data_IF_524295433124
#
_entry.id   IF_524295433124
#
_cell.length_a   1.000
_cell.length_b   1.000
_cell.length_c   1.000
_cell.angle_alpha   90.00
_cell.angle_beta   90.00
_cell.angle_gamma   90.00
#
_symmetry.space_group_name_H-M   'P 1'
#
loop_
_entity.id
_entity.type
_entity.pdbx_description
1 polymer ?
#
# COMPACT_ATOMS: atom_id res chain seq x y z
N UNK A 1 -25.39 28.46 34.16
CA UNK A 1 -24.84 27.16 33.92
C UNK A 1 -24.47 25.98 32.65
N UNK A 2 -26.24 25.75 32.65
CA UNK A 2 -26.53 24.64 31.00
C UNK A 2 -26.05 25.42 30.05
N UNK A 3 -26.01 26.69 29.66
CA UNK A 3 -25.69 26.86 28.46
C UNK A 3 -23.96 26.62 28.50
N UNK A 4 -23.24 26.78 29.46
CA UNK A 4 -21.19 26.97 28.92
C UNK A 4 -21.84 25.03 28.75
N UNK A 5 -22.03 24.52 29.54
CA UNK A 5 -22.38 22.79 29.56
C UNK A 5 -22.55 22.50 27.85
N UNK A 6 -23.63 23.04 27.44
CA UNK A 6 -24.03 22.62 26.11
C UNK A 6 -22.59 23.00 25.04
N UNK A 7 -21.86 24.49 25.14
CA UNK A 7 -21.10 24.56 24.31
C UNK A 7 -19.34 23.83 24.61
N UNK A 8 -19.55 23.36 25.83
CA UNK A 8 -18.01 22.18 25.81
C UNK A 8 -18.74 20.84 25.38
N UNK A 9 -19.74 20.48 24.95
CA UNK A 9 -20.20 19.31 24.43
C UNK A 9 -20.14 19.31 23.26
N UNK A 10 -20.34 20.27 22.23
CA UNK A 10 -19.91 20.83 20.90
C UNK A 10 -19.03 20.84 20.56
N UNK A 11 -17.92 21.36 21.68
CA UNK A 11 -16.22 21.74 20.87
C UNK A 11 -15.77 20.00 21.26
N UNK A 12 -16.35 19.46 22.46
CA UNK A 12 -15.89 18.02 22.71
C UNK A 12 -16.52 17.23 21.00
N UNK A 13 -17.21 16.60 20.94
CA UNK A 13 -17.90 16.29 19.86
C UNK A 13 -16.95 16.71 18.27
N UNK A 14 -16.61 18.16 18.00
CA UNK A 14 -15.73 18.42 17.40
C UNK A 14 -14.72 17.97 17.20
N UNK A 15 -14.17 17.92 18.65
CA UNK A 15 -12.53 17.26 18.80
C UNK A 15 -12.86 15.37 18.73
N UNK A 16 -13.66 14.66 18.17
CA UNK A 16 -13.49 13.43 18.38
C UNK A 16 -13.43 12.99 16.76
N UNK A 17 -14.03 14.09 16.03
CA UNK A 17 -13.65 13.75 14.36
C UNK A 17 -12.23 14.04 13.35
N UNK A 18 -11.46 14.24 14.42
CA UNK A 18 -10.27 14.43 13.25
C UNK A 18 -9.08 13.42 13.43
N UNK A 19 -9.86 11.90 12.94
CA UNK A 19 -9.44 10.65 13.41
C UNK A 19 -8.56 10.63 11.70
N UNK A 20 -7.70 10.66 11.44
CA UNK A 20 -6.96 10.99 10.22
C UNK A 20 -7.27 9.39 9.40
N UNK A 21 -8.25 9.35 8.43
CA UNK A 21 -8.17 8.50 8.06
C UNK A 21 -7.58 7.72 7.48
N UNK A 22 -7.60 6.29 7.51
CA UNK A 22 -5.89 5.64 7.22
C UNK A 22 -5.42 6.05 5.53
N UNK A 23 -4.75 6.49 5.17
CA UNK A 23 -4.07 6.45 3.55
C UNK A 23 -4.48 5.37 3.11
N UNK A 24 -3.92 4.41 3.65
CA UNK A 24 -3.64 2.70 3.28
C UNK A 24 -4.44 1.92 3.47
N UNK A 25 -4.64 0.76 2.80
CA UNK A 25 -5.47 0.01 3.34
C UNK A 25 -5.02 -1.34 2.97
N UNK A 26 -4.39 -2.34 3.72
CA UNK A 26 -4.24 -3.61 4.05
C UNK A 26 -5.28 -4.31 3.00
N UNK A 27 -4.23 -5.36 2.08
CA UNK A 27 -4.60 -6.32 1.28
C UNK A 27 -4.07 -7.85 1.39
N UNK A 28 -4.93 -8.92 0.87
CA UNK A 28 -3.74 -10.17 0.73
C UNK A 28 -4.29 -10.45 -0.90
N UNK A 29 -3.48 -10.04 -1.74
CA UNK A 29 -3.55 -10.72 -3.31
C UNK A 29 -2.82 -12.39 -3.83
N UNK A 30 -3.72 -12.82 -3.87
CA UNK A 30 -2.60 -14.28 -4.03
C UNK A 30 -1.97 -14.95 -3.30
N UNK A 31 -2.65 -14.95 -1.66
CA UNK A 31 -1.63 -15.22 -0.20
C UNK A 31 -0.54 -14.17 -0.38
N UNK A 32 -0.05 -12.81 -0.95
CA UNK A 32 0.59 -12.11 -0.54
C UNK A 32 0.08 -10.96 -0.05
N UNK A 33 0.86 -10.98 1.20
CA UNK A 33 0.24 -9.82 2.16
C UNK A 33 1.04 -8.37 1.61
N UNK A 34 0.01 -7.46 1.81
CA UNK A 34 0.17 -5.95 1.37
C UNK A 34 -0.59 -4.88 1.55
N UNK A 35 -0.12 -4.06 1.38
CA UNK A 35 -1.12 -2.75 1.45
C UNK A 35 -1.10 -2.18 -0.04
N UNK A 36 -1.66 -0.81 -0.36
CA UNK A 36 -2.11 -0.19 -1.06
C UNK A 36 -2.72 1.14 -0.98
N UNK A 37 -2.22 2.33 -1.55
CA UNK A 37 -3.20 3.72 -1.64
C UNK A 37 -4.32 3.31 -1.51
N UNK A 38 -5.55 4.01 -0.61
CA UNK A 38 -6.86 4.16 -0.81
C UNK A 38 -7.09 4.97 -2.31
N UNK A 39 -6.30 6.25 -2.07
CA UNK A 39 -6.61 6.71 -3.48
C UNK A 39 -6.74 6.07 -4.63
N UNK A 40 -5.51 5.39 -5.20
CA UNK A 40 -5.77 4.50 -6.28
C UNK A 40 -7.06 3.92 -6.29
N UNK A 41 -7.06 2.47 -5.16
CA UNK A 41 -8.84 2.26 -5.21
C UNK A 41 -9.97 3.33 -5.65
N UNK A 42 -9.80 4.20 -5.28
CA UNK A 42 -10.81 5.60 -5.33
C UNK A 42 -10.70 5.45 -6.79
N UNK A 43 -9.64 6.10 -7.26
CA UNK A 43 -9.47 6.62 -8.83
C UNK A 43 -9.60 5.12 -10.10
N UNK A 44 -9.72 4.23 -9.62
CA UNK A 44 -9.93 2.87 -10.40
C UNK A 44 -10.92 2.20 -10.17
N UNK A 45 -12.28 2.30 -9.03
CA UNK A 45 -12.49 1.76 -8.95
C UNK A 45 -12.22 -0.31 -8.13
N UNK A 46 -12.82 -0.35 -7.27
CA UNK A 46 -11.82 -1.83 -6.28
C UNK A 46 -11.83 -2.98 -7.42
N UNK A 47 -12.69 -3.61 -7.72
CA UNK A 47 -12.92 -4.67 -8.63
C UNK A 47 -11.53 -4.52 -10.21
N UNK A 48 -11.67 -3.44 -10.62
CA UNK A 48 -10.40 -3.23 -12.00
C UNK A 48 -8.85 -2.93 -10.95
N UNK A 49 -9.35 -2.68 -9.86
CA UNK A 49 -7.80 -2.35 -9.59
C UNK A 49 -7.09 -3.72 -8.46
N UNK A 50 -8.33 -4.59 -7.85
CA UNK A 50 -7.97 -5.83 -7.57
C UNK A 50 -7.62 -7.05 -8.79
N UNK A 51 -8.40 -6.72 -9.98
CA UNK A 51 -7.81 -7.34 -10.93
C UNK A 51 -6.57 -7.23 -11.44
N UNK A 52 -5.85 -6.07 -11.73
CA UNK A 52 -4.66 -5.44 -11.79
C UNK A 52 -3.63 -6.40 -11.07
N UNK A 53 -3.84 -5.70 -9.53
CA UNK A 53 -3.09 -6.35 -8.65
C UNK A 53 -2.98 -8.31 -9.32
N UNK A 54 -4.06 -8.90 -8.86
CA UNK A 54 -4.31 -10.40 -9.29
C UNK A 54 -3.18 -10.67 -10.58
N UNK A 55 -3.14 -9.55 -11.78
CA UNK A 55 -2.90 -10.19 -13.00
C UNK A 55 -0.93 -9.90 -12.43
N UNK A 56 -0.74 -8.81 -12.18
CA UNK A 56 0.53 -8.29 -11.35
C UNK A 56 1.18 -9.91 -10.86
N UNK A 57 0.71 -9.98 -9.61
CA UNK A 57 1.18 -11.28 -8.86
C UNK A 57 1.16 -13.00 -9.73
N UNK A 58 -0.03 -13.12 -10.53
CA UNK A 58 -0.30 -14.22 -11.22
C UNK A 58 1.83 -14.23 -12.14
N UNK A 59 1.81 -12.88 -12.79
CA UNK A 59 2.94 -12.90 -13.51
C UNK A 59 4.25 -13.19 -12.60
N UNK A 60 4.16 -12.55 -11.53
CA UNK A 60 5.18 -12.62 -10.52
C UNK A 60 5.71 -14.13 -10.19
N UNK A 61 4.71 -14.71 -9.91
CA UNK A 61 4.92 -16.04 -9.40
C UNK A 61 5.29 -17.02 -10.82
N UNK A 62 5.11 -16.50 -11.77
CA UNK A 62 5.60 -17.55 -12.57
C UNK A 62 7.50 -17.36 -12.72
N UNK A 63 7.77 -16.28 -12.33
CA UNK A 63 9.50 -15.90 -12.22
C UNK A 63 9.74 -16.90 -11.17
N UNK A 64 10.65 -17.38 -10.95
CA UNK A 64 11.22 -18.72 -10.25
C UNK A 64 11.83 -17.92 -8.36
N UNK A 65 11.20 -16.70 -8.39
CA UNK A 65 11.11 -16.08 -6.80
C UNK A 65 9.80 -15.89 -6.70
N UNK A 66 8.68 -16.33 -5.66
CA UNK A 66 7.90 -15.44 -5.57
C UNK A 66 7.95 -14.17 -4.52
N UNK A 67 9.16 -14.29 -3.88
CA UNK A 67 9.30 -13.37 -3.11
C UNK A 67 8.19 -13.21 -1.66
N UNK A 68 7.80 -14.56 -1.37
CA UNK A 68 6.96 -14.87 -0.23
C UNK A 68 7.43 -14.83 1.28
N UNK A 69 8.68 -14.43 1.36
CA UNK A 69 9.16 -13.70 2.45
C UNK A 69 9.10 -11.87 2.98
N UNK A 70 8.21 -11.56 1.80
CA UNK A 70 8.44 -10.04 1.38
C UNK A 70 6.78 -9.38 1.65
N UNK A 71 6.96 -8.50 2.21
CA UNK A 71 5.56 -7.48 2.23
C UNK A 71 5.42 -7.03 0.87
N UNK A 72 4.43 -6.46 -0.17
CA UNK A 72 3.86 -6.14 -0.79
C UNK A 72 3.23 -4.57 -0.66
N UNK A 73 4.37 -3.66 -1.24
CA UNK A 73 3.70 -2.00 -1.12
C UNK A 73 3.11 -1.21 -2.73
N UNK A 74 2.21 -1.83 -3.35
CA UNK A 74 1.44 -1.59 -4.35
C UNK A 74 1.51 -0.15 -4.98
N UNK A 75 1.53 0.56 -5.83
CA UNK A 75 1.38 1.98 -6.34
C UNK A 75 1.15 1.87 -7.70
N UNK A 76 0.48 2.55 -7.76
CA UNK A 76 -0.48 3.01 -9.28
C UNK A 76 0.63 3.78 -9.97
N UNK A 77 0.76 3.83 -11.16
CA UNK A 77 1.74 4.54 -12.00
C UNK A 77 1.07 5.41 -12.84
N UNK A 78 1.59 6.68 -13.38
CA UNK A 78 1.43 7.68 -14.76
C UNK A 78 -0.51 8.39 -14.16
N UNK A 79 -0.79 8.51 -13.23
CA UNK A 79 -1.79 9.32 -12.61
C UNK A 79 -2.95 9.08 -13.28
N UNK A 80 -3.58 10.03 -13.78
CA UNK A 80 -4.40 9.65 -14.80
C UNK A 80 -4.84 8.92 -16.01
N UNK A 81 -4.12 8.80 -16.47
CA UNK A 81 -3.82 7.32 -17.63
C UNK A 81 -2.78 6.43 -16.79
N UNK A 82 -3.51 5.79 -16.43
CA UNK A 82 -2.73 4.52 -15.10
C UNK A 82 -1.89 3.62 -16.49
N UNK A 83 -0.43 3.94 -16.19
CA UNK A 83 0.53 3.22 -17.42
C UNK A 83 0.90 1.62 -17.07
N UNK A 84 1.25 1.88 -15.18
CA UNK A 84 1.32 0.68 -15.02
C UNK A 84 1.09 0.40 -13.25
N UNK A 85 1.95 -0.46 -12.62
CA UNK A 85 1.92 -0.89 -10.89
C UNK A 85 2.85 -0.73 -10.98
N UNK A 86 3.60 -0.29 -10.07
CA UNK A 86 4.74 -1.02 -8.86
C UNK A 86 4.60 -1.52 -7.83
N UNK A 87 5.32 -2.46 -7.46
CA UNK A 87 5.24 -3.16 -6.19
C UNK A 87 6.76 -3.00 -5.79
N UNK A 88 6.51 -2.32 -4.28
CA UNK A 88 7.59 -2.26 -3.25
C UNK A 88 8.29 -4.16 -2.54
N UNK A 89 8.52 -4.83 -2.65
CA UNK A 89 8.79 -5.63 -1.63
C UNK A 89 9.55 -5.40 -0.59
N UNK A 90 9.17 -5.37 0.41
CA UNK A 90 9.63 -5.20 1.20
C UNK A 90 9.96 -6.33 2.58
N UNK A 91 11.32 -6.72 2.68
CA UNK A 91 12.02 -8.00 3.48
C UNK A 91 11.21 -8.09 4.89
N UNK A 92 10.12 -9.16 5.38
CA UNK A 92 9.51 -9.37 6.23
C UNK A 92 10.68 -9.47 7.55
N UNK A 93 12.03 -9.89 7.62
CA UNK A 93 12.71 -9.63 8.00
C UNK A 93 13.57 -8.35 8.94
N UNK A 94 13.12 -7.27 7.47
CA UNK A 94 13.49 -5.93 8.21
C UNK A 94 12.94 -5.47 9.23
N UNK A 95 11.04 -5.73 8.86
CA UNK A 95 9.85 -5.32 9.27
C UNK A 95 9.87 -5.28 10.98
N UNK A 96 10.21 -4.33 12.44
CA UNK A 96 10.36 -5.17 13.65
C UNK A 96 8.62 -5.22 13.97
N UNK A 97 8.54 -6.06 14.82
CA UNK A 97 7.24 -7.07 15.09
C UNK A 97 5.96 -5.85 15.60
N UNK A 98 6.78 -4.78 16.17
CA UNK A 98 5.35 -3.86 16.56
C UNK A 98 4.71 -3.55 15.14
N UNK A 99 5.96 -2.80 13.94
CA UNK A 99 5.19 -2.35 12.57
C UNK A 99 4.36 -3.26 12.24
N UNK A 100 4.70 -4.91 12.15
CA UNK A 100 4.13 -6.06 11.32
C UNK A 100 2.37 -6.17 12.16
N UNK A 101 2.53 -5.76 13.40
CA UNK A 101 1.07 -5.61 14.35
C UNK A 101 0.79 -4.86 13.83
N UNK A 102 0.72 -3.65 13.57
CA UNK A 102 0.48 -2.17 13.02
C UNK A 102 0.12 -2.20 11.42
N UNK A 103 0.68 -3.31 10.91
CA UNK A 103 0.84 -3.24 9.40
C UNK A 103 1.17 -2.18 8.57
N UNK A 104 2.40 -1.71 9.30
CA UNK A 104 2.72 -0.23 8.78
C UNK A 104 4.27 -0.81 8.06
N UNK A 105 4.56 -1.29 7.76
CA UNK A 105 5.60 -1.78 7.16
C UNK A 105 6.36 -0.36 6.06
N UNK A 106 5.11 -0.06 4.84
CA UNK A 106 5.73 0.75 4.21
C UNK A 106 7.07 1.36 4.38
N UNK A 107 6.82 2.05 5.99
CA UNK A 107 8.00 3.34 6.41
C UNK A 107 9.24 2.36 6.81
N UNK A 108 9.65 1.37 6.51
CA UNK A 108 10.83 0.40 7.00
C UNK A 108 11.26 -0.29 5.29
N UNK A 109 11.90 1.02 4.86
CA UNK A 109 11.91 0.58 3.48
C UNK A 109 14.05 0.51 3.60
N UNK A 110 14.72 -0.25 3.36
CA UNK A 110 16.30 0.07 3.00
C UNK A 110 16.60 -0.62 1.92
N UNK A 111 17.77 -0.88 1.75
CA UNK A 111 18.66 -1.16 0.61
C UNK A 111 18.28 -2.47 -0.04
N UNK A 112 17.92 -3.23 1.17
CA UNK A 112 17.06 -4.82 0.61
C UNK A 112 15.82 -4.59 -0.17
N UNK A 113 14.82 -3.75 0.19
CA UNK A 113 13.90 -3.47 -0.47
C UNK A 113 13.78 -3.44 -1.94
N UNK A 114 12.87 -4.19 -2.50
CA UNK A 114 13.25 -4.53 -4.03
C UNK A 114 11.82 -3.62 -4.79
N UNK A 115 12.32 -3.12 -5.55
CA UNK A 115 11.19 -2.49 -6.39
C UNK A 115 11.01 -3.25 -7.97
N UNK A 116 9.64 -3.62 -8.31
CA UNK A 116 9.34 -4.05 -9.42
C UNK A 116 8.24 -3.56 -10.18
N UNK A 117 8.43 -3.14 -11.35
CA UNK A 117 7.51 -2.51 -12.22
C UNK A 117 6.26 -3.43 -13.29
N UNK A 118 5.20 -3.37 -13.15
CA UNK A 118 4.12 -3.52 -13.98
C UNK A 118 3.79 -3.18 -15.20
N UNK A 119 4.41 -3.08 -16.52
CA UNK A 119 3.79 -2.48 -17.53
C UNK A 119 2.16 -2.89 -17.88
N UNK A 120 1.07 -2.36 -17.99
CA UNK A 120 -0.36 -2.71 -18.11
C UNK A 120 -0.51 -2.70 -20.06
N UNK A 121 0.16 -2.03 -20.69
CA UNK A 121 -0.10 -2.10 -21.90
C UNK A 121 0.81 -3.20 -22.29
N UNK A 122 1.81 -3.77 -21.99
CA UNK A 122 2.95 -4.77 -22.92
C UNK A 122 2.87 -6.06 -21.77
N UNK A 123 2.38 -6.02 -20.52
CA UNK A 123 1.92 -6.55 -19.60
C UNK A 123 3.39 -7.62 -19.02
N UNK A 124 4.48 -6.67 -18.94
CA UNK A 124 5.74 -7.13 -18.81
C UNK A 124 6.15 -6.54 -17.00
N UNK A 125 6.82 -8.11 -16.76
CA UNK A 125 7.48 -7.01 -15.37
C UNK A 125 9.24 -6.82 -15.98
N UNK A 126 9.70 -5.70 -15.05
CA UNK A 126 10.97 -5.19 -15.20
C UNK A 126 11.63 -6.42 -14.31
N UNK A 127 12.89 -6.25 -14.51
CA UNK A 127 13.49 -7.33 -13.13
C UNK A 127 13.58 -6.52 -11.88
N UNK A 128 13.82 -7.51 -10.89
CA UNK A 128 13.61 -6.60 -9.67
C UNK A 128 15.02 -6.16 -9.14
N UNK A 129 15.13 -4.35 -8.80
CA UNK A 129 15.85 -3.66 -8.26
C UNK A 129 15.73 -3.16 -7.13
N UNK A 130 16.88 -2.77 -6.33
CA UNK A 130 17.25 -2.40 -5.32
C UNK A 130 16.61 -0.89 -5.53
N UNK A 131 15.88 -0.40 -4.10
CA UNK A 131 15.26 0.70 -4.11
C UNK A 131 14.59 1.15 -2.82
N UNK A 132 15.34 1.89 -2.46
CA UNK A 132 14.67 2.54 -0.90
C UNK A 132 13.62 3.54 -0.73
N UNK A 133 12.56 2.87 -0.30
CA UNK A 133 11.58 3.59 -0.06
C UNK A 133 11.88 4.64 1.09
N UNK A 134 11.95 6.10 0.74
CA UNK A 134 11.56 6.51 2.02
C UNK A 134 10.15 7.15 2.30
N UNK A 135 10.11 7.47 3.76
CA UNK A 135 9.09 7.44 4.34
C UNK A 135 7.75 8.71 3.86
N UNK A 136 6.62 8.67 3.64
CA UNK A 136 5.63 9.83 3.40
C UNK A 136 5.92 10.80 4.27
N UNK A 137 6.37 11.86 4.09
CA UNK A 137 6.08 13.06 5.15
C UNK A 137 4.43 13.21 6.19
#
# INVERSE_FOLDING_TARGET
MQKLIFILAILLAYNVRAQKNPTYKDVSICKQEGMVNKGDIKMLGEQKYVSILKEFETKLNKTKNNYSDYYRFYVTDGGVKLKGISAYLIPKSIVPDEQKTKKEYRVIGDKRTLWIYYDLKTKKLTKPRSFMLTPDL
#
